data_IF_237317919468
#
_entry.id   IF_237317919468
#
_cell.length_a   1.000
_cell.length_b   1.000
_cell.length_c   1.000
_cell.angle_alpha   90.00
_cell.angle_beta   90.00
_cell.angle_gamma   90.00
#
_symmetry.space_group_name_H-M   'P 1'
#
loop_
_entity.id
_entity.type
_entity.pdbx_description
1 polymer ?
#
# COMPACT_ATOMS: atom_id res chain seq x y z
N UNK A 1 11.39 -9.46 2.18
CA UNK A 1 10.26 -9.66 1.59
C UNK A 1 9.79 -8.71 0.66
N UNK A 2 9.35 -8.93 -0.56
CA UNK A 2 8.92 -7.71 -1.30
C UNK A 2 6.94 -7.93 -1.07
N UNK A 3 6.86 -6.77 -1.59
CA UNK A 3 5.07 -6.44 -1.57
C UNK A 3 4.37 -7.81 -2.33
N UNK A 4 5.12 -8.32 -3.14
CA UNK A 4 4.55 -9.37 -3.64
C UNK A 4 3.85 -10.80 -3.14
N UNK A 5 4.22 -10.36 -1.84
CA UNK A 5 4.18 -11.70 -0.54
C UNK A 5 2.43 -11.23 0.08
N UNK A 6 2.29 -10.44 0.03
CA UNK A 6 0.93 -9.40 1.07
C UNK A 6 -0.15 -10.02 0.17
N UNK A 7 -1.01 -11.14 0.84
CA UNK A 7 -2.44 -11.15 0.32
C UNK A 7 -3.61 -10.17 -0.02
N UNK A 8 -4.12 -10.22 -1.07
CA UNK A 8 -4.87 -8.98 -1.49
C UNK A 8 -5.75 -8.77 -0.79
N UNK A 9 -6.51 -9.69 -0.53
CA UNK A 9 -7.62 -9.62 0.89
C UNK A 9 -7.56 -9.42 2.51
N UNK A 10 -5.86 -8.73 2.86
CA UNK A 10 -5.52 -8.51 4.11
C UNK A 10 -5.81 -6.80 4.14
N UNK A 11 -6.40 -7.45 5.61
CA UNK A 11 -7.17 -5.73 5.59
C UNK A 11 -6.00 -4.90 6.16
N UNK A 12 -6.15 -3.04 5.46
CA UNK A 12 -5.44 -2.26 5.71
C UNK A 12 -6.22 -1.21 5.39
N UNK A 13 -5.42 0.20 6.24
CA UNK A 13 -5.98 1.35 6.04
C UNK A 13 -4.57 2.59 4.99
N UNK A 14 -5.34 2.96 4.30
CA UNK A 14 -4.76 3.70 3.50
C UNK A 14 -4.78 5.43 3.80
N UNK A 15 -3.60 5.98 4.20
CA UNK A 15 -3.56 7.27 4.99
C UNK A 15 -2.96 7.89 3.59
N UNK A 16 -3.30 9.51 3.72
CA UNK A 16 -3.34 10.32 3.02
C UNK A 16 -2.83 11.39 3.68
N UNK A 17 -1.40 12.20 3.40
CA UNK A 17 -0.94 13.21 4.81
C UNK A 17 -1.85 14.73 4.73
N UNK A 18 -2.45 14.81 3.23
CA UNK A 18 -3.10 15.90 2.92
C UNK A 18 -4.16 16.04 3.84
N UNK A 19 -4.93 15.44 5.01
CA UNK A 19 -6.15 15.36 5.93
C UNK A 19 -7.13 15.04 5.44
N UNK A 20 -7.44 14.29 3.96
CA UNK A 20 -8.25 13.34 3.62
C UNK A 20 -9.02 12.55 4.18
N UNK A 21 -10.11 11.65 4.51
CA UNK A 21 -10.15 10.83 5.34
C UNK A 21 -9.77 9.52 4.92
N UNK A 22 -9.30 8.88 5.84
CA UNK A 22 -8.80 8.00 5.56
C UNK A 22 -9.39 6.52 4.80
N UNK A 23 -9.18 5.88 3.79
CA UNK A 23 -9.50 4.58 3.33
C UNK A 23 -9.11 3.15 4.03
N UNK A 24 -10.42 2.66 4.88
CA UNK A 24 -10.50 1.60 5.18
C UNK A 24 -11.12 0.73 4.75
N UNK A 25 -10.30 -0.28 4.23
CA UNK A 25 -10.26 -1.98 3.20
C UNK A 25 -9.64 -2.55 3.49
N UNK A 26 -9.65 -3.30 1.94
CA UNK A 26 -8.12 -4.95 2.28
C UNK A 26 -6.89 -3.66 1.13
N UNK A 27 -5.38 -4.88 1.24
CA UNK A 27 -4.62 -3.89 0.18
C UNK A 27 -5.08 -4.03 -1.23
N UNK A 28 -5.91 -4.54 -1.21
CA UNK A 28 -6.38 -4.40 -2.93
C UNK A 28 -7.21 -3.31 -3.39
N UNK A 29 -7.95 -2.81 -1.97
CA UNK A 29 -8.73 -1.42 -2.23
C UNK A 29 -7.53 -0.31 -2.05
N UNK A 30 -6.78 -0.36 -1.46
CA UNK A 30 -5.65 0.80 -1.74
C UNK A 30 -4.72 0.58 -2.59
N UNK A 31 -4.18 -0.54 -2.93
CA UNK A 31 -3.48 -0.25 -4.74
C UNK A 31 -4.70 0.21 -5.19
N UNK A 32 -5.67 0.26 -5.76
CA UNK A 32 -6.49 0.53 -6.39
C UNK A 32 -6.46 1.71 -6.46
N UNK A 33 -6.76 2.65 -5.42
CA UNK A 33 -6.92 3.63 -4.86
C UNK A 33 -5.48 4.38 -5.27
N UNK A 34 -4.55 4.16 -4.90
CA UNK A 34 -3.18 4.53 -5.34
C UNK A 34 -2.97 4.47 -6.66
N UNK A 35 -3.71 3.87 -7.25
CA UNK A 35 -3.10 3.73 -8.90
C UNK A 35 -3.98 5.29 -9.20
N UNK A 36 -5.10 5.60 -8.85
CA UNK A 36 -5.65 6.67 -9.15
C UNK A 36 -5.52 7.87 -8.96
N UNK A 37 -4.42 7.94 -7.98
CA UNK A 37 -3.74 9.33 -7.24
C UNK A 37 -3.34 10.09 -8.77
N UNK A 38 -3.17 11.22 -8.10
CA UNK A 38 -2.21 11.91 -9.17
C UNK A 38 -1.11 11.80 -8.37
N UNK A 39 -0.05 12.48 -8.67
CA UNK A 39 1.19 12.55 -8.89
C UNK A 39 1.75 13.06 -6.89
N UNK A 40 1.37 14.30 -6.86
CA UNK A 40 1.73 14.42 -5.47
C UNK A 40 0.40 13.51 -4.27
N UNK A 41 -0.44 13.41 -4.40
CA UNK A 41 -1.06 12.32 -3.55
C UNK A 41 -0.73 11.22 -3.35
N UNK A 42 0.01 10.55 -4.46
CA UNK A 42 0.58 8.96 -4.74
C UNK A 42 2.10 9.53 -3.13
N UNK A 43 2.98 11.11 -3.52
CA UNK A 43 4.25 10.69 -2.60
C UNK A 43 3.51 10.88 -0.84
N UNK A 44 2.31 11.56 -0.96
CA UNK A 44 1.87 12.18 -0.20
C UNK A 44 1.08 10.32 1.08
N UNK A 45 0.73 9.52 0.08
CA UNK A 45 0.10 8.21 0.61
C UNK A 45 0.66 7.07 1.48
N UNK A 46 0.26 6.46 2.57
CA UNK A 46 1.03 5.46 3.23
C UNK A 46 -0.42 4.40 3.52
N UNK A 47 0.32 3.05 3.46
CA UNK A 47 -1.03 1.97 4.07
C UNK A 47 -0.16 1.47 5.16
N UNK A 48 -1.39 1.42 6.35
CA UNK A 48 -0.96 1.16 7.33
C UNK A 48 -1.87 -0.61 7.61
N UNK A 49 -0.96 -1.42 7.66
CA UNK A 49 -1.11 -2.88 7.28
C UNK A 49 -1.37 -3.34 8.73
N UNK A 50 -2.97 -4.34 8.98
CA UNK A 50 -3.14 -5.15 10.47
C UNK A 50 -2.20 -6.22 10.71
N UNK A 51 -1.02 -6.54 9.67
CA UNK A 51 -0.03 -8.05 10.08
C UNK A 51 1.24 -6.72 9.51
N UNK A 52 2.07 -7.33 10.38
CA UNK A 52 3.23 -6.75 10.26
C UNK A 52 4.10 -6.98 8.51
N UNK A 53 4.62 -7.33 7.40
CA UNK A 53 5.66 -7.29 6.65
C UNK A 53 7.08 -7.09 7.21
N UNK A 54 7.82 -8.32 6.29
CA UNK A 54 9.40 -8.63 6.63
C UNK A 54 9.43 -7.60 5.17
N UNK A 55 10.74 -6.79 5.19
CA UNK A 55 11.32 -5.71 4.69
C UNK A 55 12.78 -6.17 3.92
N UNK A 56 13.34 -6.66 2.86
CA UNK A 56 14.89 -6.92 2.59
C UNK A 56 16.05 -5.37 3.14
N UNK A 57 16.79 -6.49 4.01
CA UNK A 57 17.92 -4.98 4.28
C UNK A 57 17.34 -4.62 6.20
N UNK A 58 15.96 -4.87 6.75
CA UNK A 58 15.43 -4.37 7.97
C UNK A 58 15.31 -5.98 8.76
N UNK A 59 16.18 -5.35 9.85
CA UNK A 59 16.12 -6.30 11.40
C UNK A 59 14.46 -6.62 11.49
N UNK A 60 14.12 -5.49 11.34
CA UNK A 60 12.33 -5.27 12.12
C UNK A 60 11.43 -5.51 11.02
N UNK A 61 10.30 -6.41 11.14
CA UNK A 61 9.04 -6.28 10.46
C UNK A 61 8.54 -5.02 10.50
N UNK A 62 7.83 -4.35 9.34
CA UNK A 62 7.21 -3.30 9.31
C UNK A 62 5.07 -3.17 9.54
N UNK A 63 4.55 -2.06 9.90
CA UNK A 63 3.46 -2.27 9.75
C UNK A 63 2.80 -1.00 8.55
N UNK A 64 3.79 -0.43 8.12
CA UNK A 64 3.11 0.80 7.50
C UNK A 64 4.11 0.72 5.90
N UNK A 65 3.76 0.79 4.80
CA UNK A 65 4.04 0.79 3.66
C UNK A 65 4.05 2.45 3.26
N UNK A 66 5.17 2.98 2.23
CA UNK A 66 5.52 3.56 1.81
C UNK A 66 5.32 4.03 -0.05
N UNK A 67 4.81 5.49 0.02
CA UNK A 67 4.64 5.09 -1.72
C UNK A 67 5.64 4.13 -2.49
N UNK A 68 6.76 4.17 -2.68
CA UNK A 68 7.22 3.25 -4.00
C UNK A 68 6.60 1.42 -3.23
N UNK A 69 6.27 1.20 -1.91
CA UNK A 69 6.28 -0.19 -2.12
C UNK A 69 4.61 -0.21 -2.46
N UNK A 70 3.66 1.09 -2.39
CA UNK A 70 2.55 0.93 -2.79
C UNK A 70 2.33 0.87 -4.26
N UNK A 71 3.45 1.48 -4.54
CA UNK A 71 3.70 1.67 -6.24
C UNK A 71 4.19 0.01 -6.62
N UNK A 72 4.75 -0.71 -5.92
CA UNK A 72 4.91 -2.24 -6.31
C UNK A 72 3.66 -3.08 -6.25
N UNK A 73 2.96 -2.42 -5.24
CA UNK A 73 1.73 -3.61 -5.29
C UNK A 73 0.71 -2.56 -6.55
N UNK A 74 0.57 -1.62 -6.88
CA UNK A 74 -0.33 -1.01 -7.94
C UNK A 74 0.44 -1.96 -9.45
N UNK A 75 1.42 -1.78 -9.56
CA UNK A 75 1.83 -2.34 -10.52
C UNK A 75 1.97 -4.27 -10.81
N UNK A 76 1.97 -4.92 -9.47
CA UNK A 76 1.47 -6.30 -9.04
C UNK A 76 -0.11 -5.99 -9.95
N UNK A 77 -1.16 -5.02 -9.37
CA UNK A 77 -2.51 -4.78 -9.18
C UNK A 77 -3.06 -4.71 -10.76
N UNK A 78 -1.97 -4.12 -11.51
CA UNK A 78 -2.25 -3.33 -13.05
C UNK A 78 -1.75 -4.85 -14.00
N UNK A 79 -0.79 -5.81 -13.25
CA UNK A 79 -0.16 -7.12 -13.76
C UNK A 79 -1.54 -8.38 -14.45
N UNK A 80 -2.36 -8.22 -13.07
CA UNK A 80 -3.38 -9.37 -13.15
C UNK A 80 -4.81 -8.68 -13.55
N UNK A 81 -4.68 -7.47 -14.27
CA UNK A 81 -5.92 -7.39 -15.38
C UNK A 81 -6.95 -6.17 -14.90
N UNK A 82 -6.49 -5.12 -13.56
CA UNK A 82 -7.20 -4.36 -12.89
C UNK A 82 -7.27 -3.13 -14.11
#
# INVERSE_FOLDING_TARGET
MSTATIPWDQPATMIDLEGRAPLIGTVRDCAMHFALYKPHAREQARVLLTVPVHRVGRQTRTWVLEPFEIAELAERLKREGF
#
